data_IF_772079224153
#
_entry.id   IF_772079224153
#
_cell.length_a   1.000
_cell.length_b   1.000
_cell.length_c   1.000
_cell.angle_alpha   90.00
_cell.angle_beta   90.00
_cell.angle_gamma   90.00
#
_symmetry.space_group_name_H-M   'P 1'
#
loop_
_entity.id
_entity.type
_entity.pdbx_description
1 polymer ?
#
# COMPACT_ATOMS: atom_id res chain seq x y z
N UNK A 1 7.15 -4.64 -4.93
CA UNK A 1 7.90 -5.95 -3.70
C UNK A 1 7.82 -4.78 -2.60
N UNK A 2 7.82 -3.51 -2.66
CA UNK A 2 8.01 -2.90 -1.12
C UNK A 2 7.04 -2.48 -0.66
N UNK A 3 5.90 -2.92 -0.86
CA UNK A 3 4.13 -2.17 -0.76
C UNK A 3 4.06 -3.35 0.08
N UNK A 4 3.84 -4.77 0.59
CA UNK A 4 4.16 -5.65 1.08
C UNK A 4 4.16 -5.49 2.63
N UNK A 5 5.54 -5.85 2.35
CA UNK A 5 5.98 -5.58 3.86
C UNK A 5 6.19 -3.92 4.59
N UNK A 6 6.18 -3.20 4.06
CA UNK A 6 5.62 -1.64 4.22
C UNK A 6 4.16 -2.05 4.97
N UNK A 7 3.72 -2.45 4.35
CA UNK A 7 2.31 -2.47 4.85
C UNK A 7 1.87 -3.34 6.19
N UNK A 8 2.50 -4.27 5.52
CA UNK A 8 2.38 -5.29 7.13
C UNK A 8 2.98 -4.72 8.39
N UNK A 9 4.72 -3.74 8.21
CA UNK A 9 5.38 -3.48 9.39
C UNK A 9 4.22 -2.09 9.44
N UNK A 10 3.76 -1.29 8.92
CA UNK A 10 2.70 -0.45 9.55
C UNK A 10 1.62 -0.90 10.28
N UNK A 11 0.98 -1.70 9.79
CA UNK A 11 0.04 -2.27 10.24
C UNK A 11 -0.04 -3.44 11.73
N UNK A 12 1.02 -3.72 11.74
CA UNK A 12 2.13 -4.64 12.94
C UNK A 12 2.27 -3.33 13.96
N UNK A 13 2.49 -2.41 13.30
CA UNK A 13 3.15 -1.29 14.21
C UNK A 13 2.17 -0.40 15.08
N UNK A 14 0.99 -0.45 14.44
CA UNK A 14 -0.18 0.35 14.81
C UNK A 14 -0.93 -0.55 15.52
N UNK A 15 -1.09 -2.05 15.23
CA UNK A 15 -1.76 -3.23 15.92
C UNK A 15 -1.47 -3.52 17.15
N UNK A 16 -0.27 -3.48 17.24
CA UNK A 16 0.25 -3.74 18.77
C UNK A 16 0.34 -3.20 19.94
N UNK A 17 -0.56 -2.20 19.58
CA UNK A 17 -0.38 -1.20 21.15
C UNK A 17 -2.17 -0.28 20.55
N UNK A 18 -3.00 -1.09 20.66
CA UNK A 18 -4.08 0.09 20.37
C UNK A 18 -4.27 1.14 20.81
N UNK A 19 -5.10 2.07 20.54
CA UNK A 19 -5.27 3.41 21.37
C UNK A 19 -4.06 4.11 21.31
N UNK A 20 -2.68 4.01 21.00
CA UNK A 20 -1.49 4.77 20.79
C UNK A 20 -1.50 5.66 20.20
N UNK A 21 -0.57 6.65 20.32
CA UNK A 21 -0.74 7.84 19.40
C UNK A 21 -0.28 7.03 18.12
N UNK A 22 1.16 6.28 17.50
CA UNK A 22 1.41 5.65 16.89
C UNK A 22 0.18 4.62 16.22
N UNK A 23 -1.08 3.97 16.74
CA UNK A 23 -1.74 3.66 16.20
C UNK A 23 -2.84 4.57 15.41
N UNK A 24 -3.06 5.65 16.35
CA UNK A 24 -3.76 6.87 15.95
C UNK A 24 -3.19 7.51 14.40
N UNK A 25 -2.11 7.83 14.30
CA UNK A 25 -1.27 8.22 13.09
C UNK A 25 -1.17 7.44 11.92
N UNK A 26 -0.52 6.10 12.39
CA UNK A 26 -0.54 4.99 10.78
C UNK A 26 -2.00 4.80 10.36
N UNK A 27 -2.83 4.42 11.32
CA UNK A 27 -4.21 4.22 11.12
C UNK A 27 -4.99 5.61 9.84
N UNK A 28 -4.32 6.65 10.22
CA UNK A 28 -5.62 8.02 9.90
C UNK A 28 -4.35 8.24 8.61
N UNK A 29 -3.35 7.80 8.61
CA UNK A 29 -2.42 7.77 6.84
C UNK A 29 -2.96 6.77 6.44
N UNK A 30 -3.44 5.80 6.70
CA UNK A 30 -3.75 4.46 5.79
C UNK A 30 -4.93 4.63 5.27
N UNK A 31 -6.48 5.40 6.03
CA UNK A 31 -7.21 5.88 5.72
C UNK A 31 -7.69 7.06 5.06
N UNK A 32 -6.55 7.73 5.08
CA UNK A 32 -6.68 9.03 3.98
C UNK A 32 -6.41 8.41 2.87
N UNK A 33 -5.00 7.85 2.77
CA UNK A 33 -4.62 6.78 1.22
C UNK A 33 -5.50 5.63 0.33
N UNK A 34 -6.62 4.95 1.30
CA UNK A 34 -7.63 4.35 1.36
C UNK A 34 -8.74 4.62 0.67
N UNK A 35 -9.27 6.24 1.35
CA UNK A 35 -10.41 6.86 1.14
C UNK A 35 -10.24 7.82 -0.29
N UNK A 36 -8.82 8.39 -0.68
CA UNK A 36 -8.12 9.01 -2.08
C UNK A 36 -8.53 8.28 -3.13
N UNK A 37 -9.00 8.37 -4.24
CA UNK A 37 -9.26 7.66 -5.62
C UNK A 37 -7.50 7.60 -5.67
N UNK A 38 -6.98 6.81 -6.46
CA UNK A 38 -5.88 6.29 -7.03
C UNK A 38 -5.41 7.27 -8.00
N UNK A 39 -6.58 7.76 -9.30
CA UNK A 39 -6.04 8.81 -9.93
C UNK A 39 -5.88 10.43 -9.46
N UNK A 40 -6.48 10.10 -8.43
CA UNK A 40 -6.44 12.04 -7.21
C UNK A 40 -5.14 11.48 -6.72
N UNK A 41 -4.83 10.51 -6.09
CA UNK A 41 -3.23 10.26 -5.52
C UNK A 41 -2.16 10.68 -6.44
N UNK A 42 -2.82 10.26 -8.25
CA UNK A 42 -1.43 10.00 -9.01
C UNK A 42 -1.38 11.60 -9.10
N UNK A 43 -2.60 12.04 -9.71
CA UNK A 43 -2.23 14.22 -10.04
C UNK A 43 -1.96 14.43 -8.84
N UNK A 44 -2.39 14.14 -7.51
CA UNK A 44 -1.35 15.04 -6.40
C UNK A 44 0.03 14.98 -6.63
N UNK A 45 0.67 13.63 -6.65
CA UNK A 45 1.90 13.23 -6.74
C UNK A 45 2.54 14.04 -7.64
N UNK A 46 1.83 14.08 -9.19
CA UNK A 46 2.35 15.14 -10.29
C UNK A 46 2.71 16.52 -9.57
N UNK A 47 1.19 16.90 -9.33
CA UNK A 47 1.29 18.00 -9.10
C UNK A 47 2.42 18.25 -8.01
N UNK A 48 2.53 17.69 -7.39
CA UNK A 48 3.85 18.13 -5.98
C UNK A 48 5.30 18.21 -6.80
N UNK A 49 4.95 16.55 -7.31
CA UNK A 49 6.72 16.26 -7.45
C UNK A 49 7.50 16.45 -8.81
N UNK A 50 6.63 16.63 -9.29
CA UNK A 50 6.74 16.51 -11.02
C UNK A 50 6.59 18.00 -11.65
N UNK A 51 5.53 19.31 -11.19
CA UNK A 51 5.44 20.18 -11.72
C UNK A 51 6.41 21.28 -11.16
N UNK A 52 6.54 22.00 -12.37
CA UNK A 52 7.27 23.48 -12.47
C UNK A 52 6.94 24.81 -11.65
N UNK A 53 5.42 24.35 -11.19
CA UNK A 53 4.56 25.40 -10.81
C UNK A 53 4.78 25.31 -8.89
N UNK A 54 5.26 24.15 -8.55
CA UNK A 54 5.06 23.83 -7.00
C UNK A 54 7.09 23.85 -6.59
N UNK A 55 7.57 23.28 -7.67
CA UNK A 55 9.14 23.90 -7.36
C UNK A 55 10.08 22.48 -6.86
N UNK A 56 9.40 21.35 -6.86
CA UNK A 56 9.79 20.07 -6.52
C UNK A 56 10.82 18.85 -7.53
N UNK A 57 10.65 19.20 -8.63
CA UNK A 57 10.79 18.91 -10.17
C UNK A 57 11.81 17.63 -9.72
N UNK A 58 11.44 16.65 -9.04
CA UNK A 58 12.04 15.75 -8.77
C UNK A 58 12.22 14.52 -9.47
N UNK A 59 10.77 14.30 -10.01
CA UNK A 59 10.19 12.75 -10.87
C UNK A 59 9.60 13.70 -12.25
N UNK A 60 9.51 12.63 -13.38
CA UNK A 60 8.56 12.55 -14.66
C UNK A 60 7.25 12.52 -14.20
N UNK A 61 6.60 13.60 -14.67
CA UNK A 61 4.96 13.65 -14.74
C UNK A 61 4.24 12.67 -15.52
N UNK A 62 5.36 12.22 -16.28
CA UNK A 62 4.96 11.31 -17.62
C UNK A 62 5.96 9.97 -17.65
N UNK A 63 5.68 8.69 -17.90
CA UNK A 63 6.21 7.55 -17.71
C UNK A 63 6.20 7.06 -19.43
N UNK A 64 6.03 7.82 -20.17
CA UNK A 64 6.48 7.45 -21.49
C UNK A 64 7.84 7.21 -22.40
N UNK A 65 8.79 7.58 -21.67
CA UNK A 65 10.54 7.59 -22.20
C UNK A 65 10.46 5.92 -21.04
N UNK A 66 9.67 5.56 -20.10
CA UNK A 66 9.68 4.28 -19.62
C UNK A 66 9.64 2.99 -20.19
N UNK A 67 9.48 3.28 -21.70
CA UNK A 67 8.92 2.24 -22.90
C UNK A 67 10.09 1.77 -23.54
N UNK A 68 11.07 2.58 -23.32
CA UNK A 68 12.49 2.70 -24.01
C UNK A 68 13.33 2.26 -23.20
N UNK A 69 13.49 3.04 -21.72
CA UNK A 69 14.46 2.69 -20.73
C UNK A 69 13.79 3.38 -19.21
N UNK A 70 13.36 2.09 -18.19
CA UNK A 70 12.90 2.07 -16.84
C UNK A 70 13.96 3.14 -16.27
N UNK A 71 14.01 4.33 -15.23
CA UNK A 71 14.66 5.09 -15.13
C UNK A 71 13.89 5.71 -13.40
N UNK A 72 15.07 5.39 -12.33
CA UNK A 72 13.61 5.77 -11.25
C UNK A 72 12.71 7.04 -11.69
N UNK A 73 13.30 8.16 -12.15
CA UNK A 73 12.32 9.34 -11.95
C UNK A 73 11.40 8.92 -13.32
N UNK A 74 11.25 8.48 -14.22
CA UNK A 74 9.87 8.29 -15.01
C UNK A 74 9.33 7.26 -14.30
N UNK A 75 9.29 5.78 -13.29
CA UNK A 75 8.74 4.95 -12.98
C UNK A 75 8.36 5.26 -11.87
N UNK A 76 9.26 5.89 -11.06
CA UNK A 76 8.39 6.21 -9.58
C UNK A 76 6.97 6.81 -8.97
N UNK A 77 6.91 7.89 -9.67
CA UNK A 77 5.36 8.22 -9.15
C UNK A 77 4.13 7.11 -10.10
N UNK A 78 4.27 6.53 -11.22
CA UNK A 78 3.48 5.50 -11.17
C UNK A 78 3.31 4.22 -10.22
N UNK A 79 4.78 3.70 -10.14
CA UNK A 79 4.27 2.31 -8.76
C UNK A 79 4.16 3.16 -7.41
N UNK A 80 4.56 4.52 -6.93
CA UNK A 80 3.84 5.05 -5.42
C UNK A 80 2.42 5.20 -5.55
N UNK A 81 2.28 5.41 -6.88
CA UNK A 81 0.31 5.88 -6.93
C UNK A 81 0.02 4.55 -6.55
N UNK A 82 0.15 3.45 -7.38
CA UNK A 82 -0.47 2.15 -7.00
C UNK A 82 -0.67 1.64 -5.76
N UNK A 83 0.65 1.80 -5.31
CA UNK A 83 1.64 1.22 -4.32
C UNK A 83 0.34 1.86 -2.65
N UNK A 84 -0.06 3.27 -2.45
CA UNK A 84 -0.08 3.89 -1.58
C UNK A 84 -1.85 2.82 -1.41
N UNK A 85 -2.55 2.67 -2.00
CA UNK A 85 -3.81 2.19 -2.18
C UNK A 85 -3.35 1.26 -1.11
N UNK A 86 -3.15 0.16 -2.26
CA UNK A 86 -3.07 -1.02 -2.11
C UNK A 86 -1.96 -0.90 -0.32
N UNK A 87 -1.03 -0.71 0.26
CA UNK A 87 -0.65 -0.62 1.03
C UNK A 87 -1.46 0.24 2.36
N UNK A 88 -2.35 1.05 2.23
CA UNK A 88 -3.30 1.19 3.23
C UNK A 88 -4.50 0.11 3.40
N UNK A 89 -4.61 -0.13 2.45
CA UNK A 89 -5.85 -1.17 2.80
C UNK A 89 -5.09 -2.84 3.18
N UNK A 90 -4.10 -3.20 2.85
CA UNK A 90 -3.17 -4.21 3.60
C UNK A 90 -2.75 -4.08 5.40
N UNK A 91 -2.62 -2.42 5.53
CA UNK A 91 -2.01 -2.03 6.65
C UNK A 91 -3.22 -1.59 7.54
N UNK A 92 -4.39 -1.63 7.06
CA UNK A 92 -5.52 -1.62 7.77
C UNK A 92 -6.14 -2.74 8.53
N UNK A 93 -5.51 -3.94 7.55
CA UNK A 93 -6.49 -5.31 7.64
C UNK A 93 -5.07 -5.78 8.74
N UNK A 94 -4.32 -5.24 8.44
CA UNK A 94 -3.16 -6.23 9.38
C UNK A 94 -2.71 -5.49 11.24
N UNK A 95 -3.33 -4.00 11.52
CA UNK A 95 -3.74 -3.89 12.44
C UNK A 95 -4.93 -4.39 13.14
N UNK A 96 -6.12 -4.89 12.32
CA UNK A 96 -7.58 -5.06 12.98
C UNK A 96 -6.90 -6.20 13.68
N UNK A 97 -5.95 -7.50 12.03
CA UNK A 97 -6.16 -8.67 12.72
C UNK A 97 -4.89 -8.75 13.77
N UNK A 98 -4.15 -7.94 13.90
CA UNK A 98 -3.21 -7.77 15.19
C UNK A 98 -4.09 -7.32 16.38
N UNK A 99 -4.85 -6.29 16.55
CA UNK A 99 -5.55 -5.97 17.95
C UNK A 99 -6.34 -7.05 18.05
N UNK A 100 -6.76 -8.01 17.26
CA UNK A 100 -7.81 -8.74 17.46
C UNK A 100 -6.51 -10.18 18.64
N UNK A 101 -5.83 -10.43 17.89
CA UNK A 101 -4.84 -11.22 17.90
C UNK A 101 -4.26 -10.83 19.88
N UNK A 102 -3.99 -9.33 19.67
CA UNK A 102 -3.43 -8.89 20.69
C UNK A 102 -4.20 -8.92 22.30
N UNK A 103 -5.37 -9.00 22.17
CA UNK A 103 -6.76 -9.64 23.09
C UNK A 103 -6.90 -10.87 23.55
N UNK A 104 -6.36 -11.67 22.75
CA UNK A 104 -6.77 -13.23 22.60
C UNK A 104 -5.90 -14.12 24.14
N UNK A 105 -6.59 -14.78 24.83
CA UNK A 105 -6.50 -15.53 25.88
C UNK A 105 -5.50 -16.38 26.23
N UNK A 106 -4.67 -16.44 25.25
CA UNK A 106 -3.22 -17.20 25.03
C UNK A 106 -1.92 -15.75 24.96
N UNK A 107 -2.35 -14.84 24.51
CA UNK A 107 -0.93 -13.52 24.95
C UNK A 107 -1.22 -13.01 26.16
N UNK A 108 -2.74 -13.13 26.83
CA UNK A 108 -2.84 -13.22 28.53
C UNK A 108 -1.93 -14.06 29.16
N UNK A 109 -2.16 -15.04 29.02
CA UNK A 109 -1.31 -16.35 29.50
C UNK A 109 0.39 -15.88 29.08
N UNK A 110 0.53 -15.51 27.73
CA UNK A 110 2.51 -15.30 27.67
C UNK A 110 2.39 -13.92 28.48
N UNK A 111 1.75 -12.96 28.78
CA UNK A 111 1.76 -11.51 29.52
C UNK A 111 2.17 -12.20 31.29
N UNK A 112 1.22 -12.89 31.42
CA UNK A 112 1.38 -13.59 33.18
C UNK A 112 2.26 -14.65 33.62
N UNK A 113 2.79 -15.19 32.45
CA UNK A 113 4.10 -15.86 32.29
C UNK A 113 5.34 -15.14 32.40
N UNK A 114 5.50 -13.82 32.62
CA UNK A 114 6.49 -12.75 32.09
C UNK A 114 7.14 -13.10 31.03
N UNK A 115 7.15 -13.46 30.15
CA UNK A 115 7.17 -13.26 28.41
C UNK A 115 7.46 -11.60 28.32
N UNK A 116 8.28 -11.21 27.43
CA UNK A 116 9.04 -9.86 27.24
C UNK A 116 7.80 -9.42 25.83
N UNK A 117 7.21 -8.44 25.81
CA UNK A 117 6.71 -7.28 25.06
C UNK A 117 7.07 -7.96 23.71
N UNK A 118 8.59 -7.79 23.18
CA UNK A 118 8.97 -8.14 22.13
C UNK A 118 8.79 -9.64 21.25
N UNK A 119 8.88 -9.87 22.62
CA UNK A 119 8.20 -11.67 22.37
C UNK A 119 7.45 -12.29 22.13
N UNK A 120 6.29 -11.33 22.92
CA UNK A 120 4.70 -11.79 22.57
C UNK A 120 4.62 -11.24 20.83
N UNK A 121 4.87 -10.27 20.60
CA UNK A 121 4.67 -9.47 19.29
C UNK A 121 5.45 -10.97 18.66
N UNK A 122 6.00 -11.24 18.37
CA UNK A 122 6.99 -11.85 17.27
C UNK A 122 7.00 -12.98 17.58
N UNK A 123 6.66 -13.81 18.43
CA UNK A 123 6.61 -15.32 18.64
C UNK A 123 5.22 -16.24 18.69
N UNK A 124 3.94 -15.24 19.36
CA UNK A 124 3.42 -15.13 19.89
C UNK A 124 2.20 -14.83 19.16
N UNK A 125 2.52 -13.60 18.51
CA UNK A 125 0.94 -12.75 17.76
C UNK A 125 1.31 -12.67 16.52
N UNK A 126 2.23 -12.15 15.77
CA UNK A 126 2.60 -12.15 14.18
C UNK A 126 2.50 -13.27 14.00
N UNK A 127 2.18 -14.92 13.75
CA UNK A 127 1.82 -16.04 13.47
C UNK A 127 0.67 -15.72 13.04
N UNK A 128 -0.27 -15.47 14.16
CA UNK A 128 -1.34 -15.95 14.20
C UNK A 128 -1.97 -15.13 13.06
N UNK A 129 -1.94 -13.20 13.28
CA UNK A 129 -2.01 -11.99 12.90
C UNK A 129 -1.76 -11.90 11.41
N UNK A 130 -1.07 -12.48 11.08
CA UNK A 130 -0.48 -12.35 9.34
C UNK A 130 -1.42 -13.57 8.67
N UNK A 131 -2.58 -14.23 9.33
CA UNK A 131 -3.12 -15.25 8.39
C UNK A 131 -4.28 -13.77 7.25
N UNK A 132 -4.71 -13.48 8.08
CA UNK A 132 -5.98 -12.90 7.55
C UNK A 132 -5.13 -11.43 6.25
N UNK A 133 -4.10 -10.90 6.67
CA UNK A 133 -3.54 -10.29 5.37
C UNK A 133 -3.04 -10.50 4.64
N UNK A 134 -3.08 -12.20 4.45
CA UNK A 134 -2.02 -13.01 3.35
C UNK A 134 -3.24 -13.43 2.26
N UNK A 135 -4.42 -13.28 3.07
CA UNK A 135 -5.53 -13.70 2.01
C UNK A 135 -5.75 -12.21 1.38
N UNK A 136 -5.81 -11.16 2.06
CA UNK A 136 -6.18 -10.27 1.61
C UNK A 136 -4.60 -9.53 0.50
N UNK A 137 -3.97 -9.69 0.67
CA UNK A 137 -2.78 -9.45 -0.27
C UNK A 137 -2.91 -10.43 -1.71
N UNK A 138 -3.17 -11.65 -1.82
CA UNK A 138 -3.76 -12.23 -3.01
C UNK A 138 -4.47 -12.47 -3.14
N UNK A 139 -5.72 -11.31 -2.45
CA UNK A 139 -6.70 -11.06 -3.82
C UNK A 139 -6.27 -9.38 -4.04
N UNK A 140 -5.09 -8.88 -3.76
CA UNK A 140 -4.69 -7.74 -4.53
C UNK A 140 -4.40 -7.84 -5.81
N UNK A 141 -3.95 -9.18 -6.51
CA UNK A 141 -3.63 -9.45 -7.52
C UNK A 141 -4.35 -9.10 -8.80
N UNK A 142 -5.71 -9.76 -8.64
CA UNK A 142 -6.86 -9.33 -9.63
C UNK A 142 -7.14 -7.85 -9.83
N UNK A 143 -7.19 -7.32 -8.94
CA UNK A 143 -7.52 -6.02 -8.22
C UNK A 143 -6.10 -5.14 -9.24
N UNK A 144 -5.01 -5.43 -8.74
CA UNK A 144 -3.52 -4.55 -9.58
C UNK A 144 -4.12 -4.47 -10.77
N UNK A 145 -4.58 -5.98 -11.66
CA UNK A 145 -4.62 -5.70 -13.01
C UNK A 145 -5.84 -4.89 -13.66
N UNK A 146 -6.45 -4.58 -12.91
CA UNK A 146 -7.73 -3.44 -13.07
C UNK A 146 -6.99 -1.94 -12.89
N UNK A 147 -6.52 -2.02 -12.10
CA UNK A 147 -5.81 -0.37 -11.51
C UNK A 147 -4.67 0.26 -11.83
N UNK A 148 -3.70 -1.17 -12.55
CA UNK A 148 -2.95 -0.57 -13.64
C UNK A 148 -3.32 0.30 -14.80
N UNK A 149 -4.56 0.30 -15.73
CA UNK A 149 -5.10 0.74 -16.58
C UNK A 149 -5.01 2.45 -16.14
N UNK A 150 -5.66 2.78 -15.54
CA UNK A 150 -6.15 3.88 -14.49
C UNK A 150 -4.90 5.14 -14.48
N UNK A 151 -3.42 4.62 -14.16
CA UNK A 151 -2.02 4.90 -13.54
C UNK A 151 -1.61 4.76 -14.94
N UNK A 152 -1.38 3.89 -16.34
CA UNK A 152 -0.79 3.91 -17.13
C UNK A 152 -1.77 5.33 -17.91
N UNK A 153 -2.86 5.23 -18.29
CA UNK A 153 -3.18 6.27 -18.90
C UNK A 153 -2.71 7.74 -18.18
N UNK A 154 -2.89 7.87 -17.09
CA UNK A 154 -2.31 9.22 -15.98
C UNK A 154 -1.24 9.49 -16.21
N UNK A 155 -0.37 8.61 -16.25
CA UNK A 155 1.20 8.32 -16.62
C UNK A 155 1.27 8.55 -18.08
N UNK A 156 0.91 8.36 -18.69
CA UNK A 156 0.52 7.85 -20.79
C UNK A 156 2.11 7.48 -20.60
N UNK A 157 1.42 5.26 -19.86
CA UNK A 157 2.49 4.46 -19.78
C UNK A 157 1.92 3.60 -20.95
N UNK A 158 2.22 2.79 -22.01
CA UNK A 158 1.50 2.05 -22.92
C UNK A 158 2.07 0.68 -22.51
N UNK A 159 1.11 0.30 -21.11
CA UNK A 159 1.43 -1.28 -20.95
C UNK A 159 0.36 -1.62 -21.02
N UNK A 160 -0.01 -2.83 -20.66
CA UNK A 160 -0.35 -4.00 -20.45
C UNK A 160 -2.37 -3.12 -20.44
N UNK A 161 -2.51 -2.59 -19.59
CA UNK A 161 -3.88 -1.86 -19.36
C UNK A 161 -4.21 -1.05 -20.48
N UNK A 162 -3.45 -0.07 -21.08
CA UNK A 162 -3.33 0.67 -22.03
C UNK A 162 -3.61 0.09 -23.45
N UNK A 163 -2.68 -1.47 -23.59
CA UNK A 163 -3.37 -1.84 -25.33
C UNK A 163 -4.61 -2.80 -24.97
N UNK A 164 -5.57 -3.58 -23.70
CA UNK A 164 -6.29 -3.84 -23.27
C UNK A 164 -7.40 -3.05 -23.95
N UNK A 165 -7.25 -1.43 -23.48
CA UNK A 165 -8.63 -0.38 -23.72
C UNK A 165 -8.34 -0.47 -24.95
N UNK A 166 -7.21 -0.06 -25.74
CA UNK A 166 -7.26 -0.06 -27.29
C UNK A 166 -7.48 -1.22 -28.24
N UNK A 167 -7.54 -2.25 -27.60
CA UNK A 167 -7.92 -3.31 -28.58
C UNK A 167 -9.53 -3.56 -28.42
N UNK A 168 -9.64 -3.44 -26.82
CA UNK A 168 -11.83 -3.42 -27.05
C UNK A 168 -12.35 -1.93 -27.79
N UNK A 169 -11.45 -1.08 -27.48
CA UNK A 169 -12.09 -0.43 -28.25
C UNK A 169 -12.06 -0.60 -29.82
N UNK A 170 -10.92 -0.81 -30.21
CA UNK A 170 -10.88 -1.01 -31.89
C UNK A 170 -11.83 -2.69 -32.36
N UNK A 171 -12.34 -3.11 -31.52
CA UNK A 171 -13.41 -4.78 -31.51
C UNK A 171 -11.99 -5.33 -31.92
N UNK A 172 -11.13 -5.66 -31.98
CA UNK A 172 -10.04 -6.47 -31.56
C UNK A 172 -10.36 -7.71 -30.82
#
# INVERSE_FOLDING_TARGET
MLMVPMALLIGVLAGMREGSRTDRSLSTVSIISTATPEYVSGVILIAVFASSAVGLRWFNGTATSAMENITFQNFTLPVVTIALYGMGYIARMTRASMTEVMTAQYIRTARLKGVSFPNIVMKHALRNALIAPFTVIMLQFPWLLNGVVIVETLFNYKGFGWTLVQAAGNND
#
